data_IF_610511784174
#
_entry.id   IF_610511784174
#
_cell.length_a   1.000
_cell.length_b   1.000
_cell.length_c   1.000
_cell.angle_alpha   90.00
_cell.angle_beta   90.00
_cell.angle_gamma   90.00
#
_symmetry.space_group_name_H-M   'P 1'
#
loop_
_entity.id
_entity.type
_entity.pdbx_description
1 polymer ?
#
# COMPACT_ATOMS: atom_id res chain seq x y z
N UNK A 1 -56.36 -27.03 -26.35
CA UNK A 1 -54.87 -26.81 -26.78
C UNK A 1 -54.60 -25.68 -25.89
N UNK A 2 -53.87 -26.31 -24.66
CA UNK A 2 -51.98 -26.10 -24.56
C UNK A 2 -51.78 -24.21 -25.55
N UNK A 3 -51.56 -23.27 -24.72
CA UNK A 3 -50.50 -22.71 -24.32
C UNK A 3 -50.05 -20.87 -23.46
N UNK A 4 -49.18 -21.29 -22.80
CA UNK A 4 -49.43 -19.89 -21.56
C UNK A 4 -48.89 -18.74 -23.14
N UNK A 5 -49.33 -17.81 -22.79
CA UNK A 5 -48.25 -16.19 -23.41
C UNK A 5 -47.82 -15.26 -22.12
N UNK A 6 -46.77 -16.10 -21.76
CA UNK A 6 -46.24 -14.96 -20.68
C UNK A 6 -44.90 -14.25 -21.60
N UNK A 7 -44.67 -13.01 -21.09
CA UNK A 7 -43.77 -12.06 -21.82
C UNK A 7 -44.24 -10.77 -22.69
N UNK A 8 -44.09 -9.81 -22.40
CA UNK A 8 -43.39 -8.76 -21.90
C UNK A 8 -43.59 -7.43 -21.80
N UNK A 9 -43.95 -6.99 -20.66
CA UNK A 9 -43.70 -5.09 -19.75
C UNK A 9 -42.89 -4.72 -20.86
N UNK A 10 -42.47 -4.07 -21.36
CA UNK A 10 -41.09 -2.52 -21.65
C UNK A 10 -41.77 -1.35 -21.51
N UNK A 11 -41.47 -1.24 -20.41
CA UNK A 11 -40.81 0.55 -20.40
C UNK A 11 -39.58 0.66 -21.06
N UNK A 12 -39.88 2.05 -21.57
CA UNK A 12 -38.26 2.39 -22.35
C UNK A 12 -37.29 2.46 -21.93
N UNK A 13 -35.68 2.26 -22.66
CA UNK A 13 -34.73 1.81 -22.91
C UNK A 13 -34.32 3.69 -22.54
N UNK A 14 -34.18 4.42 -21.43
CA UNK A 14 -33.46 5.54 -21.26
C UNK A 14 -31.95 5.22 -21.10
N UNK A 15 -31.37 5.52 -21.95
CA UNK A 15 -29.88 5.45 -22.23
C UNK A 15 -29.07 6.31 -21.17
N UNK A 16 -28.78 5.34 -20.18
CA UNK A 16 -27.68 6.66 -19.25
C UNK A 16 -26.46 5.79 -19.59
N UNK A 17 -25.64 6.02 -19.81
CA UNK A 17 -24.10 5.92 -19.61
C UNK A 17 -23.77 6.52 -18.01
N UNK A 18 -22.91 5.19 -17.16
CA UNK A 18 -22.59 5.72 -16.25
C UNK A 18 -20.87 6.05 -16.41
N UNK A 19 -20.68 7.31 -16.58
CA UNK A 19 -19.70 8.18 -16.84
C UNK A 19 -19.19 8.29 -14.96
N UNK A 20 -18.10 7.70 -14.57
CA UNK A 20 -16.33 8.53 -13.91
C UNK A 20 -17.33 9.17 -12.25
N UNK A 21 -17.71 8.19 -11.40
CA UNK A 21 -17.85 8.78 -10.46
C UNK A 21 -17.99 8.29 -8.71
N UNK A 22 -17.20 7.35 -9.03
CA UNK A 22 -16.76 6.77 -7.62
C UNK A 22 -15.28 6.62 -7.21
N UNK A 23 -14.45 7.55 -7.26
CA UNK A 23 -13.58 7.91 -6.86
C UNK A 23 -12.91 9.01 -5.42
N UNK A 24 -14.11 9.35 -5.73
CA UNK A 24 -13.52 10.77 -4.43
C UNK A 24 -14.55 10.85 -3.12
N UNK A 25 -15.37 9.50 -2.79
CA UNK A 25 -15.77 9.67 -1.31
C UNK A 25 -15.21 8.64 -0.38
N UNK A 26 -14.04 7.81 -0.59
CA UNK A 26 -13.50 6.90 0.45
C UNK A 26 -11.93 7.46 1.04
N UNK A 27 -11.48 8.73 0.10
CA UNK A 27 -9.67 9.35 0.40
C UNK A 27 -10.40 10.58 1.54
N UNK A 28 -11.78 10.84 1.97
CA UNK A 28 -11.86 12.16 2.69
C UNK A 28 -12.00 11.53 4.05
N UNK A 29 -12.14 10.65 4.21
CA UNK A 29 -12.58 9.68 5.82
C UNK A 29 -11.09 9.42 6.46
N UNK A 30 -9.89 9.94 6.06
CA UNK A 30 -9.01 9.16 6.39
C UNK A 30 -7.83 10.52 6.42
N UNK A 31 -8.50 11.40 5.89
CA UNK A 31 -7.44 13.35 6.40
C UNK A 31 -8.14 13.74 7.57
N UNK A 32 -8.80 13.07 8.22
CA UNK A 32 -9.50 13.61 9.75
C UNK A 32 -9.08 12.98 10.64
N UNK A 33 -8.42 11.61 10.59
CA UNK A 33 -7.87 11.16 11.61
C UNK A 33 -6.22 11.58 12.14
N UNK A 34 -5.65 12.40 11.80
CA UNK A 34 -4.39 12.68 11.27
C UNK A 34 -4.51 13.87 13.00
N UNK A 35 -5.14 14.27 13.81
CA UNK A 35 -5.64 15.01 14.82
C UNK A 35 -4.99 14.90 16.42
N UNK A 36 -5.85 13.42 16.72
CA UNK A 36 -5.57 12.81 17.95
C UNK A 36 -4.94 11.68 17.85
N UNK A 37 -3.41 12.48 17.94
CA UNK A 37 -2.55 11.10 19.35
C UNK A 37 -2.15 9.76 17.61
N UNK A 38 -2.29 9.65 16.35
CA UNK A 38 -1.77 8.76 15.97
C UNK A 38 -0.54 9.11 15.29
N UNK A 39 0.45 8.37 15.38
CA UNK A 39 1.82 8.49 15.47
C UNK A 39 1.98 8.87 13.47
N UNK A 40 2.75 10.16 13.10
CA UNK A 40 3.30 10.29 11.91
C UNK A 40 3.15 9.60 10.76
N UNK A 41 2.23 9.73 9.48
CA UNK A 41 2.44 9.25 7.97
C UNK A 41 3.18 9.50 7.41
N UNK A 42 4.04 8.37 6.69
CA UNK A 42 5.33 8.83 5.64
C UNK A 42 4.55 7.89 4.58
N UNK A 43 5.11 8.98 3.40
CA UNK A 43 4.74 8.52 2.03
C UNK A 43 5.95 7.85 1.71
N UNK A 44 5.67 6.81 0.84
CA UNK A 44 6.83 6.15 0.14
C UNK A 44 6.34 6.03 -1.54
N UNK A 45 7.01 6.61 -2.67
CA UNK A 45 6.37 6.38 -4.13
C UNK A 45 7.75 5.97 -4.37
N UNK A 46 7.69 4.88 -5.37
CA UNK A 46 9.48 4.48 -6.10
C UNK A 46 9.33 5.62 -7.27
N UNK A 47 8.41 6.56 -7.67
CA UNK A 47 8.69 7.14 -8.78
C UNK A 47 9.33 9.02 -7.87
N UNK A 48 9.52 8.49 -6.72
CA UNK A 48 9.51 9.89 -5.87
C UNK A 48 11.10 10.79 -6.22
N UNK A 49 10.87 12.10 -6.13
CA UNK A 49 12.46 12.63 -6.55
C UNK A 49 13.87 12.55 -5.64
N UNK A 50 14.53 12.21 -5.54
CA UNK A 50 15.51 11.67 -4.55
C UNK A 50 16.25 13.31 -3.05
N UNK A 51 15.80 13.89 -4.23
CA UNK A 51 16.15 15.80 -3.49
C UNK A 51 15.76 16.33 -2.75
N UNK A 52 13.91 15.68 -2.69
CA UNK A 52 12.98 16.42 -2.24
C UNK A 52 12.24 15.42 -1.26
N UNK A 53 12.98 14.42 -0.38
CA UNK A 53 11.97 13.78 0.38
C UNK A 53 11.60 14.29 1.77
N UNK A 54 10.82 14.85 1.82
CA UNK A 54 10.04 14.89 3.00
C UNK A 54 9.04 14.23 3.70
N UNK A 55 8.81 13.02 3.22
CA UNK A 55 8.15 11.74 3.65
C UNK A 55 6.47 12.39 3.71
N UNK A 56 5.99 13.79 2.97
CA UNK A 56 4.86 14.02 2.65
C UNK A 56 3.98 13.47 1.67
N UNK A 57 3.11 13.80 1.03
CA UNK A 57 1.96 12.81 0.38
C UNK A 57 2.51 13.85 -1.02
N UNK A 58 2.85 14.78 -1.11
CA UNK A 58 3.65 15.52 -2.14
C UNK A 58 4.80 15.21 -2.39
N UNK A 59 6.01 14.94 -1.42
CA UNK A 59 7.34 15.04 -1.28
C UNK A 59 7.58 13.55 -0.46
N UNK A 60 7.43 12.48 -1.13
CA UNK A 60 7.21 10.79 -0.35
C UNK A 60 8.70 10.57 -0.43
N UNK A 61 8.71 10.10 0.31
CA UNK A 61 10.29 8.92 0.29
C UNK A 61 10.62 8.02 -1.26
N UNK A 62 11.56 8.02 -1.79
CA UNK A 62 11.89 7.29 -3.23
C UNK A 62 12.00 5.58 -2.30
N UNK A 63 12.17 5.14 -0.77
CA UNK A 63 12.08 3.79 -0.60
C UNK A 63 11.79 3.45 1.00
N UNK A 64 11.30 2.97 0.76
CA UNK A 64 10.36 2.03 2.62
C UNK A 64 11.82 1.95 3.70
N UNK A 65 12.94 1.82 3.64
CA UNK A 65 14.04 2.10 4.64
C UNK A 65 14.17 3.58 4.67
N UNK A 66 14.37 4.48 4.18
CA UNK A 66 14.42 5.72 3.86
C UNK A 66 13.19 6.39 5.24
N UNK A 67 12.09 6.14 4.88
CA UNK A 67 11.02 6.35 5.28
C UNK A 67 10.96 5.69 7.41
N UNK A 68 11.05 4.88 7.00
CA UNK A 68 10.94 4.25 8.30
C UNK A 68 12.32 4.50 9.19
N UNK A 69 13.44 5.00 9.16
CA UNK A 69 14.60 6.07 9.74
C UNK A 69 13.75 6.99 10.39
N UNK A 70 13.12 7.77 9.70
CA UNK A 70 12.03 9.09 10.26
C UNK A 70 10.86 8.39 10.48
N UNK A 71 10.00 7.12 10.58
CA UNK A 71 9.25 7.42 10.97
C UNK A 71 9.00 7.22 12.37
N UNK A 72 8.27 8.18 13.22
CA UNK A 72 7.86 7.92 14.81
C UNK A 72 7.70 6.32 15.13
N UNK A 73 8.00 6.11 16.17
CA UNK A 73 7.38 4.84 16.65
C UNK A 73 5.53 4.70 17.14
N UNK A 74 5.16 3.44 16.58
CA UNK A 74 4.09 3.38 16.10
C UNK A 74 3.39 3.89 14.71
N UNK A 75 4.24 4.20 14.04
CA UNK A 75 3.78 5.26 12.93
C UNK A 75 3.42 4.61 11.88
N UNK A 76 3.37 5.25 10.68
CA UNK A 76 2.50 4.45 9.56
C UNK A 76 3.76 4.83 8.34
N UNK A 77 4.18 3.63 7.53
CA UNK A 77 4.70 4.06 6.33
C UNK A 77 3.70 3.54 5.15
N UNK A 78 2.96 4.79 4.15
CA UNK A 78 1.80 4.45 3.55
C UNK A 78 2.55 4.33 1.87
N UNK A 79 2.44 3.71 1.47
CA UNK A 79 2.80 2.91 0.14
C UNK A 79 2.31 3.67 -1.32
N UNK A 80 2.09 4.40 -2.08
CA UNK A 80 1.70 4.86 -2.93
C UNK A 80 1.82 3.72 -4.35
N UNK A 81 0.88 3.78 -5.08
CA UNK A 81 0.50 2.88 -6.31
C UNK A 81 1.77 3.18 -7.22
N UNK A 82 2.65 1.83 -7.15
CA UNK A 82 3.63 1.54 -8.17
C UNK A 82 4.22 0.26 -7.90
N UNK A 83 5.43 0.07 -8.51
CA UNK A 83 6.05 -1.31 -8.21
C UNK A 83 7.89 -0.86 -7.76
N UNK A 84 7.74 -1.62 -6.35
CA UNK A 84 8.59 -1.21 -5.23
C UNK A 84 9.45 -2.55 -5.37
N UNK A 85 10.98 -2.06 -5.45
CA UNK A 85 12.17 -3.20 -5.26
C UNK A 85 11.90 -4.00 -4.04
N UNK A 86 12.65 -5.03 -3.65
CA UNK A 86 13.03 -6.09 -2.67
C UNK A 86 13.55 -4.90 -1.47
N UNK A 87 12.71 -5.33 -0.20
CA UNK A 87 13.24 -4.63 0.80
C UNK A 87 13.64 -5.55 2.76
N UNK A 88 14.55 -5.33 2.73
CA UNK A 88 15.25 -5.66 4.25
C UNK A 88 14.63 -4.91 5.51
N UNK A 89 13.96 -5.13 6.30
CA UNK A 89 14.09 -4.66 7.54
C UNK A 89 15.09 -5.62 8.60
N UNK A 90 15.49 -5.01 9.46
CA UNK A 90 16.84 -5.31 10.32
C UNK A 90 16.80 -4.68 11.68
N UNK A 91 16.49 -5.16 12.77
CA UNK A 91 16.72 -4.46 14.32
C UNK A 91 15.78 -3.72 14.28
N UNK A 92 14.45 -3.65 13.58
CA UNK A 92 12.66 -3.03 14.38
C UNK A 92 12.48 -3.01 15.25
N UNK A 93 12.63 -2.80 16.25
CA UNK A 93 11.77 -2.99 17.65
C UNK A 93 10.91 -1.89 17.82
N UNK A 94 9.91 -1.94 17.82
CA UNK A 94 8.24 -1.67 18.06
C UNK A 94 7.94 -1.81 19.77
N UNK A 95 7.89 -0.59 20.39
CA UNK A 95 6.87 -0.52 21.50
C UNK A 95 6.20 -1.64 21.84
N UNK A 96 5.66 -2.45 23.12
CA UNK A 96 4.41 -2.74 22.94
C UNK A 96 3.66 -2.13 22.66
N UNK A 97 2.42 -2.57 22.23
CA UNK A 97 0.91 -1.59 21.94
C UNK A 97 1.48 -0.16 20.96
N UNK A 98 2.36 -0.42 19.80
CA UNK A 98 3.31 0.91 19.37
C UNK A 98 3.84 -0.09 17.93
N UNK A 99 2.85 -0.84 17.01
CA UNK A 99 3.04 -0.98 16.01
C UNK A 99 3.68 0.17 15.15
N UNK A 100 4.81 -0.40 14.38
CA UNK A 100 4.63 0.64 13.04
C UNK A 100 4.00 -0.45 11.98
N UNK A 101 3.48 0.37 11.54
CA UNK A 101 2.70 0.03 10.34
C UNK A 101 3.41 0.59 8.82
N UNK A 102 3.48 -0.86 8.03
CA UNK A 102 3.25 -0.89 6.45
C UNK A 102 2.63 -0.99 5.68
N UNK A 103 1.87 -0.32 4.79
CA UNK A 103 0.68 0.04 4.66
C UNK A 103 0.80 0.18 2.75
N UNK A 104 0.36 -0.52 1.85
CA UNK A 104 -0.09 0.09 0.46
C UNK A 104 -1.35 0.52 0.63
N UNK A 105 -1.71 1.94 -0.13
CA UNK A 105 -3.09 2.19 -0.32
C UNK A 105 -4.28 1.34 -0.90
N UNK A 106 -3.41 0.82 -1.63
CA UNK A 106 -4.42 -0.78 -2.38
C UNK A 106 -3.24 -1.78 -2.79
N UNK A 107 -3.90 -2.83 -2.29
CA UNK A 107 -3.52 -4.39 -2.52
C UNK A 107 -2.78 -4.62 -4.17
N UNK A 108 -3.86 -4.27 -5.31
CA UNK A 108 -3.83 -4.14 -6.43
C UNK A 108 -2.53 -3.35 -7.18
N UNK A 109 -2.38 -2.39 -6.61
CA UNK A 109 -1.63 -1.14 -7.20
C UNK A 109 -0.30 -0.97 -6.51
N UNK A 110 -0.12 -1.35 -5.47
CA UNK A 110 1.28 -1.95 -4.69
C UNK A 110 1.45 -3.07 -4.93
N UNK A 111 2.55 -3.31 -5.75
CA UNK A 111 3.23 -4.51 -5.94
C UNK A 111 4.87 -4.58 -5.15
N UNK A 112 5.09 -5.05 -4.34
CA UNK A 112 6.65 -5.25 -4.09
C UNK A 112 6.61 -6.72 -4.50
N UNK A 113 8.59 -6.64 -4.68
CA UNK A 113 8.73 -7.47 -6.00
C UNK A 113 10.46 -7.43 -5.79
N UNK A 114 10.60 -8.54 -6.16
CA UNK A 114 12.68 -7.91 -6.66
C UNK A 114 13.50 -9.19 -5.86
N UNK A 115 14.68 -9.31 -5.71
CA UNK A 115 15.19 -10.45 -5.98
C UNK A 115 16.46 -9.65 -4.66
N UNK A 116 16.58 -9.98 -3.40
CA UNK A 116 17.23 -9.47 -2.32
C UNK A 116 18.55 -10.21 -2.41
N UNK A 117 19.67 -10.36 -2.54
CA UNK A 117 20.77 -11.67 -2.20
C UNK A 117 21.03 -11.31 -0.63
N UNK A 118 21.13 -12.63 -0.01
CA UNK A 118 21.87 -12.62 1.23
C UNK A 118 23.22 -12.38 0.57
N UNK A 119 23.74 -11.96 1.96
CA UNK A 119 25.41 -11.87 2.01
C UNK A 119 26.14 -12.78 1.82
N UNK A 120 25.64 -13.72 2.40
CA UNK A 120 26.34 -15.26 3.18
C UNK A 120 25.22 -16.15 2.14
N UNK A 121 26.18 -16.94 0.69
CA UNK A 121 26.21 -18.53 0.49
C UNK A 121 25.13 -18.72 -0.01
N UNK A 122 23.32 -17.97 0.00
CA UNK A 122 22.18 -18.87 -0.95
C UNK A 122 21.81 -17.29 -2.01
N UNK A 123 21.64 -17.32 -2.99
CA UNK A 123 20.41 -16.21 -3.63
C UNK A 123 19.10 -16.74 -2.65
N UNK A 124 18.86 -15.95 -2.00
CA UNK A 124 17.28 -16.23 -1.48
C UNK A 124 16.75 -15.15 -2.60
N UNK A 125 15.52 -15.06 -2.54
CA UNK A 125 14.49 -14.40 -3.25
C UNK A 125 13.39 -13.60 -2.76
N UNK A 126 13.30 -12.97 -2.00
CA UNK A 126 12.29 -12.26 -0.90
C UNK A 126 12.44 -10.89 -1.32
N UNK A 127 10.88 -11.15 -1.49
CA UNK A 127 10.46 -9.17 -1.72
C UNK A 127 10.49 -8.90 -0.61
N UNK A 128 9.89 -9.28 0.46
CA UNK A 128 9.99 -8.74 1.96
C UNK A 128 10.75 -9.24 3.15
N UNK A 129 12.06 -9.26 3.67
CA UNK A 129 12.89 -9.45 4.62
C UNK A 129 12.85 -9.22 5.55
N UNK A 130 12.21 -10.12 6.83
CA UNK A 130 12.21 -9.49 8.05
C UNK A 130 13.38 -10.07 9.27
N UNK A 131 14.06 -9.72 9.91
CA UNK A 131 15.55 -9.84 10.73
C UNK A 131 15.44 -8.81 11.81
N UNK A 132 14.98 -10.03 12.93
CA UNK A 132 15.10 -9.38 14.57
C UNK A 132 14.56 -8.18 14.61
N UNK A 133 13.02 -8.48 13.61
CA UNK A 133 12.21 -7.38 13.89
C UNK A 133 10.84 -7.65 14.96
N UNK A 134 10.25 -6.26 15.86
CA UNK A 134 8.97 -6.46 16.85
C UNK A 134 8.53 -5.35 16.27
N UNK A 135 6.96 -5.58 16.76
CA UNK A 135 6.26 -5.10 16.40
C UNK A 135 5.74 -3.98 14.83
N UNK A 136 5.69 -4.91 13.97
CA UNK A 136 6.01 -4.42 12.39
C UNK A 136 4.69 -5.32 12.04
N UNK A 137 3.95 -4.09 11.44
CA UNK A 137 2.54 -4.63 10.74
C UNK A 137 2.50 -4.40 9.26
N UNK A 138 2.27 -5.64 8.16
CA UNK A 138 2.59 -5.26 6.96
C UNK A 138 1.30 -5.87 6.46
N UNK A 139 0.87 -4.86 5.91
CA UNK A 139 -0.57 -5.38 5.16
C UNK A 139 -0.90 -4.15 3.68
N UNK A 140 -2.21 -4.41 3.31
CA UNK A 140 -2.47 -4.10 1.90
C UNK A 140 -1.68 -3.94 0.68
N UNK A 141 -0.84 -4.88 0.77
CA UNK A 141 -0.16 -5.01 -0.62
C UNK A 141 0.21 -5.93 -1.35
N UNK A 142 0.41 -6.45 -2.59
CA UNK A 142 0.67 -7.38 -2.88
C UNK A 142 2.29 -8.38 -3.34
N UNK A 143 2.70 -8.91 -2.77
CA UNK A 143 4.25 -9.91 -2.40
C UNK A 143 4.19 -10.04 -4.69
N UNK A 144 5.20 -10.20 -5.10
CA UNK A 144 5.15 -10.49 -6.29
C UNK A 144 6.67 -11.60 -6.11
N UNK A 145 6.93 -12.77 -7.04
CA UNK A 145 8.28 -13.51 -6.88
C UNK A 145 7.98 -14.15 -7.83
N UNK A 146 7.83 -13.31 -9.11
CA UNK A 146 7.74 -13.70 -10.48
C UNK A 146 9.07 -13.93 -11.09
N UNK A 147 9.40 -14.99 -11.55
CA UNK A 147 10.85 -14.59 -12.60
C UNK A 147 10.78 -14.21 -14.35
N UNK A 148 11.76 -13.30 -13.90
CA UNK A 148 11.82 -12.57 -15.23
C UNK A 148 13.20 -13.09 -15.66
#
# INVERSE_FOLDING_TARGET
QKMRKQLANRPHTELVRPGRQYHQCRLATWLLNAALGAPGVLFVSPTAHPARQTGSAIHPFCTVSGALKQCPQGGTVLLLPGRYTSFQLRDLMSPRGSPVHIRGVSAEMVIIGGTHQLRVRRKSRNAVELLRCQGVVLSNFTLSNTYQ
#
